data_IF_308363495338
#
_entry.id   IF_308363495338
#
_cell.length_a   1.000
_cell.length_b   1.000
_cell.length_c   1.000
_cell.angle_alpha   90.00
_cell.angle_beta   90.00
_cell.angle_gamma   90.00
#
_symmetry.space_group_name_H-M   'P 1'
#
loop_
_entity.id
_entity.type
_entity.pdbx_description
1 polymer ?
#
# COMPACT_ATOMS: atom_id res chain seq x y z
N UNK A 1 -5.92 -30.31 -0.44
CA UNK A 1 -6.41 -29.11 -0.60
C UNK A 1 -5.88 -27.61 -0.13
N UNK A 2 -5.87 -27.19 0.88
CA UNK A 2 -5.27 -25.85 1.55
C UNK A 2 -4.37 -25.67 0.82
N UNK A 3 -3.00 -26.68 0.78
CA UNK A 3 -1.61 -26.74 0.30
C UNK A 3 -1.45 -26.15 -1.16
N UNK A 4 -2.61 -26.41 -1.91
CA UNK A 4 -2.76 -25.95 -3.06
C UNK A 4 -2.88 -24.41 -3.48
N UNK A 5 -3.91 -23.97 -2.60
CA UNK A 5 -4.36 -23.03 -2.33
C UNK A 5 -3.09 -21.91 -2.35
N UNK A 6 -2.36 -22.57 -1.20
CA UNK A 6 -1.23 -21.45 -0.95
C UNK A 6 -0.31 -21.44 -2.52
N UNK A 7 -0.32 -22.20 -3.12
CA UNK A 7 0.09 -22.13 -4.53
C UNK A 7 0.10 -21.19 -5.18
N UNK A 8 -1.02 -21.40 -5.09
CA UNK A 8 -1.76 -19.87 -6.00
C UNK A 8 -1.14 -18.46 -6.56
N UNK A 9 -0.68 -17.83 -6.94
CA UNK A 9 0.20 -16.91 -7.07
C UNK A 9 -0.66 -15.58 -7.56
N UNK A 10 -2.14 -15.94 -8.45
CA UNK A 10 -2.17 -14.62 -9.00
C UNK A 10 -4.23 -15.36 -8.30
N UNK A 11 -4.83 -14.10 -8.33
CA UNK A 11 -6.28 -14.30 -8.33
C UNK A 11 -6.78 -15.46 -8.97
N UNK A 12 -7.02 -14.90 -10.47
CA UNK A 12 -7.20 -16.19 -11.66
C UNK A 12 -7.19 -17.68 -11.10
N UNK A 13 -5.96 -17.72 -11.39
CA UNK A 13 -5.35 -19.45 -10.51
C UNK A 13 -6.04 -19.74 -9.25
N UNK A 14 -5.87 -18.72 -8.57
CA UNK A 14 -6.71 -19.39 -6.96
C UNK A 14 -8.32 -19.40 -7.48
N UNK A 15 -8.76 -18.67 -8.19
CA UNK A 15 -10.51 -19.24 -8.65
C UNK A 15 -10.67 -20.08 -9.30
N UNK A 16 -10.16 -20.69 -10.31
CA UNK A 16 -9.85 -21.95 -10.95
C UNK A 16 -9.31 -23.31 -10.50
N UNK A 17 -9.41 -22.97 -8.95
CA UNK A 17 -8.78 -24.03 -7.87
C UNK A 17 -10.54 -24.47 -7.14
N UNK A 18 -10.79 -23.48 -7.31
CA UNK A 18 -12.65 -23.76 -6.76
C UNK A 18 -13.21 -24.25 -7.63
N UNK A 19 -14.06 -25.98 -7.16
CA UNK A 19 -14.72 -26.45 -7.55
C UNK A 19 -15.32 -26.29 -8.74
N UNK A 20 -15.70 -26.84 -10.36
CA UNK A 20 -15.92 -26.42 -11.03
C UNK A 20 -17.57 -25.82 -11.15
N UNK A 21 -18.18 -26.82 -10.33
CA UNK A 21 -19.31 -26.23 -9.96
C UNK A 21 -20.15 -25.22 -9.17
N UNK A 22 -18.80 -24.24 -8.99
CA UNK A 22 -18.85 -23.27 -8.12
C UNK A 22 -17.96 -22.15 -8.54
N UNK A 23 -16.78 -22.37 -9.10
CA UNK A 23 -16.19 -21.17 -10.28
C UNK A 23 -16.78 -19.94 -10.69
N UNK A 24 -17.73 -19.90 -11.61
CA UNK A 24 -18.48 -18.68 -12.34
C UNK A 24 -19.26 -18.14 -10.89
N UNK A 25 -20.04 -19.19 -10.20
CA UNK A 25 -20.33 -17.66 -8.60
C UNK A 25 -19.77 -17.70 -7.87
N UNK A 26 -18.91 -17.88 -7.64
CA UNK A 26 -17.70 -17.24 -6.60
C UNK A 26 -16.90 -16.70 -7.24
N UNK A 27 -16.18 -16.44 -8.56
CA UNK A 27 -15.21 -15.46 -9.26
C UNK A 27 -15.75 -13.95 -8.70
N UNK A 28 -16.99 -13.45 -9.23
CA UNK A 28 -16.75 -12.25 -8.84
C UNK A 28 -16.90 -11.23 -7.67
N UNK A 29 -17.81 -12.33 -6.80
CA UNK A 29 -17.03 -12.54 -5.14
C UNK A 29 -16.43 -11.95 -4.47
N UNK A 30 -14.86 -13.26 -5.21
CA UNK A 30 -13.78 -13.28 -4.39
C UNK A 30 -12.77 -12.20 -5.13
N UNK A 31 -13.44 -11.87 -6.94
CA UNK A 31 -12.87 -10.31 -7.15
C UNK A 31 -12.88 -9.06 -6.02
N UNK A 32 -14.40 -9.06 -5.82
CA UNK A 32 -14.71 -8.00 -4.93
C UNK A 32 -13.82 -8.34 -3.57
N UNK A 33 -13.29 -8.92 -3.37
CA UNK A 33 -12.29 -9.44 -1.88
C UNK A 33 -10.97 -8.90 -2.56
N UNK A 34 -10.70 -8.73 -3.61
CA UNK A 34 -8.99 -8.34 -4.08
C UNK A 34 -9.40 -6.90 -4.38
N UNK A 35 -10.77 -6.49 -4.86
CA UNK A 35 -10.94 -4.74 -5.34
C UNK A 35 -10.92 -4.20 -3.28
N UNK A 36 -11.76 -4.69 -2.62
CA UNK A 36 -11.75 -4.41 -1.58
C UNK A 36 -10.32 -3.79 -0.66
N UNK A 37 -8.99 -5.24 -1.06
CA UNK A 37 -8.00 -5.40 -0.09
C UNK A 37 -6.90 -4.22 -1.22
N UNK A 38 -7.16 -4.14 -2.31
CA UNK A 38 -6.06 -3.06 -3.45
C UNK A 38 -7.08 -1.32 -2.78
N UNK A 39 -8.20 -1.45 -2.61
CA UNK A 39 -8.60 -0.17 -1.78
C UNK A 39 -7.80 0.25 -0.30
N UNK A 40 -7.51 -0.84 0.33
CA UNK A 40 -7.03 -1.09 1.91
C UNK A 40 -5.60 -0.83 1.54
N UNK A 41 -4.58 -1.43 0.63
CA UNK A 41 -3.52 -1.61 0.63
C UNK A 41 -2.80 -0.22 0.11
N UNK A 42 -3.97 0.30 -0.45
CA UNK A 42 -3.43 2.29 -1.37
C UNK A 42 -3.78 2.96 -0.08
N UNK A 43 -5.03 2.74 0.66
CA UNK A 43 -5.40 3.57 1.80
C UNK A 43 -4.12 3.86 2.84
N UNK A 44 -3.61 2.56 3.45
CA UNK A 44 -2.44 2.47 4.26
C UNK A 44 -1.74 2.92 3.61
N UNK A 45 -1.01 2.71 2.41
CA UNK A 45 0.07 3.47 1.61
C UNK A 45 0.09 5.09 1.75
N UNK A 46 -1.23 5.53 1.39
CA UNK A 46 -1.38 7.14 1.62
C UNK A 46 -1.32 8.01 2.97
N UNK A 47 -1.59 6.98 3.88
CA UNK A 47 -1.68 7.11 5.14
C UNK A 47 0.06 7.21 5.59
N UNK A 48 0.59 6.34 5.36
CA UNK A 48 2.08 6.14 5.49
C UNK A 48 2.90 7.57 5.15
N UNK A 49 2.59 7.71 3.72
CA UNK A 49 3.21 8.93 2.94
C UNK A 49 2.35 10.51 3.80
N UNK A 50 1.08 10.50 4.18
CA UNK A 50 1.47 11.58 4.74
C UNK A 50 1.36 11.92 6.37
N UNK A 51 1.91 10.73 6.95
CA UNK A 51 2.66 10.55 8.48
C UNK A 51 3.85 11.24 8.23
N UNK A 52 4.05 10.57 7.25
CA UNK A 52 5.95 11.15 7.18
C UNK A 52 5.52 12.89 6.61
N UNK A 53 4.95 13.67 5.90
CA UNK A 53 4.72 14.76 5.98
C UNK A 53 4.27 15.48 6.78
N UNK A 54 3.40 15.07 8.09
CA UNK A 54 3.17 15.30 9.05
C UNK A 54 5.09 15.53 9.98
N UNK A 55 5.47 14.68 9.96
CA UNK A 55 6.85 14.43 10.87
C UNK A 55 7.56 15.20 10.01
N UNK A 56 7.68 15.47 8.67
CA UNK A 56 8.64 16.38 7.94
C UNK A 56 8.09 17.95 8.14
N UNK A 57 7.35 18.10 8.82
CA UNK A 57 6.32 19.62 8.43
C UNK A 57 6.42 20.34 7.44
N UNK A 58 5.91 19.20 6.69
CA UNK A 58 5.71 19.15 5.10
C UNK A 58 4.01 19.02 4.87
N UNK A 59 3.72 19.29 3.71
CA UNK A 59 2.23 19.54 3.29
C UNK A 59 2.47 18.07 2.11
N UNK A 60 0.86 17.25 1.98
CA UNK A 60 1.29 16.88 0.25
C UNK A 60 0.50 17.93 -0.74
N UNK A 61 1.01 17.65 -1.74
CA UNK A 61 0.73 18.82 -2.93
C UNK A 61 -0.66 18.78 -2.83
N UNK A 62 -1.56 17.89 -2.85
CA UNK A 62 -3.10 18.17 -3.17
C UNK A 62 -4.07 18.53 -2.25
N UNK A 63 -3.53 19.35 -1.24
CA UNK A 63 -3.36 19.72 0.25
C UNK A 63 -3.09 20.62 0.63
N UNK A 64 -1.84 21.46 0.06
CA UNK A 64 -1.17 22.36 -0.33
C UNK A 64 -1.95 23.32 -0.41
N UNK A 65 -2.34 24.69 0.14
CA UNK A 65 -3.18 25.63 -0.13
C UNK A 65 -1.63 27.04 0.21
N UNK A 66 -1.28 28.03 -1.10
CA UNK A 66 -0.99 29.25 -0.65
C UNK A 66 -1.80 29.80 0.17
N UNK A 67 -0.59 30.70 1.13
CA UNK A 67 -0.91 31.91 2.32
C UNK A 67 -1.55 32.62 0.95
N UNK A 68 -2.74 33.43 1.81
CA UNK A 68 -3.18 35.14 1.24
C UNK A 68 -2.28 35.81 1.55
N UNK A 69 -2.04 36.40 0.27
CA UNK A 69 -1.24 37.77 0.12
C UNK A 69 -2.14 38.98 0.78
N UNK A 70 -2.01 40.06 1.91
CA UNK A 70 -2.67 41.09 2.05
C UNK A 70 -1.63 42.11 1.37
N UNK A 71 -2.20 43.03 0.50
CA UNK A 71 -1.53 44.30 -0.38
C UNK A 71 -1.89 45.15 1.32
N UNK A 72 -0.35 45.65 1.66
CA UNK A 72 -0.65 47.00 2.46
C UNK A 72 0.36 48.52 1.36
N UNK A 73 -0.11 49.39 2.21
CA UNK A 73 0.14 50.87 1.05
C UNK A 73 1.97 50.85 1.76
N UNK A 74 2.59 51.26 0.92
CA UNK A 74 4.21 51.33 1.19
C UNK A 74 4.01 51.88 2.35
N UNK A 75 3.73 52.91 2.81
CA UNK A 75 4.15 53.83 3.89
C UNK A 75 3.50 52.80 5.57
N UNK A 76 2.49 51.46 5.33
CA UNK A 76 2.44 51.26 6.69
C UNK A 76 2.39 49.89 6.20
N UNK A 77 3.06 49.39 5.30
CA UNK A 77 4.00 47.87 5.07
C UNK A 77 5.20 48.07 5.62
N UNK A 78 5.45 49.17 6.51
CA UNK A 78 7.07 48.93 6.75
C UNK A 78 6.76 48.93 8.26
N UNK A 79 5.47 49.33 9.39
CA UNK A 79 5.27 49.62 10.35
C UNK A 79 5.63 48.30 11.00
N UNK A 80 5.70 48.44 12.09
CA UNK A 80 6.02 47.59 13.55
C UNK A 80 4.27 46.67 12.97
N UNK A 81 3.21 47.53 13.46
CA UNK A 81 1.98 46.96 13.49
C UNK A 81 1.52 46.22 11.77
N UNK A 82 1.88 46.49 11.14
CA UNK A 82 2.14 46.13 9.60
C UNK A 82 2.48 44.38 9.59
N UNK A 83 4.21 44.39 10.45
CA UNK A 83 4.90 43.23 10.40
C UNK A 83 4.19 42.30 11.41
N UNK A 84 3.07 42.72 12.52
CA UNK A 84 2.56 41.96 13.33
C UNK A 84 1.66 41.13 12.58
N UNK A 85 0.77 42.13 11.84
CA UNK A 85 -0.71 41.59 11.41
C UNK A 85 -0.06 40.57 10.16
N UNK A 86 1.26 40.76 9.42
CA UNK A 86 1.53 39.79 8.72
C UNK A 86 1.87 38.69 9.60
N UNK A 87 2.35 38.43 10.20
CA UNK A 87 2.77 37.84 11.20
C UNK A 87 1.60 36.36 11.29
N UNK A 88 0.80 37.29 12.44
CA UNK A 88 -0.37 36.59 12.39
C UNK A 88 -1.43 35.96 11.60
N UNK A 89 -1.30 36.26 10.00
CA UNK A 89 -1.71 35.73 9.02
C UNK A 89 -0.81 34.50 8.44
N UNK A 90 0.49 34.40 8.67
CA UNK A 90 1.20 33.65 8.79
C UNK A 90 0.97 32.41 9.38
N UNK A 91 0.85 32.95 10.55
CA UNK A 91 0.44 32.11 11.89
C UNK A 91 -0.77 31.30 11.97
N UNK A 92 -1.44 31.94 11.65
CA UNK A 92 -3.33 31.46 11.14
C UNK A 92 -3.32 30.55 10.02
N UNK A 93 -2.68 31.06 8.73
CA UNK A 93 -2.38 29.53 8.03
C UNK A 93 -2.01 28.61 8.02
N UNK A 94 -0.59 28.61 8.98
CA UNK A 94 -0.02 27.88 9.35
C UNK A 94 -0.59 26.57 10.43
N UNK A 95 -1.55 27.63 10.98
CA UNK A 95 -2.19 26.45 12.16
C UNK A 95 -3.90 25.62 10.82
N UNK A 96 -3.93 26.36 10.37
CA UNK A 96 -4.75 26.00 9.61
C UNK A 96 -4.69 24.64 8.35
N UNK A 97 -3.09 24.84 7.99
CA UNK A 97 -2.55 23.65 7.23
C UNK A 97 -2.67 22.43 8.00
N UNK A 98 -2.05 22.53 9.47
CA UNK A 98 -1.36 21.73 10.67
C UNK A 98 -2.96 21.05 10.67
N UNK A 99 -4.28 21.80 10.86
CA UNK A 99 -5.16 21.02 11.34
C UNK A 99 -5.90 20.19 9.95
N UNK A 100 -5.96 21.03 8.69
CA UNK A 100 -6.23 20.37 7.87
C UNK A 100 -5.83 18.99 7.73
N UNK A 101 -4.47 18.99 7.62
CA UNK A 101 -3.32 17.41 7.43
C UNK A 101 -4.02 16.44 8.45
N UNK A 102 -3.87 17.40 10.12
CA UNK A 102 -4.46 16.00 11.11
C UNK A 102 -5.98 15.80 11.06
N UNK A 103 -6.76 16.55 10.44
CA UNK A 103 -8.21 16.20 10.31
C UNK A 103 -8.21 14.51 8.91
N UNK A 104 -7.47 15.21 7.79
CA UNK A 104 -7.36 14.10 6.59
C UNK A 104 -6.34 12.86 6.97
N UNK A 105 -5.53 13.19 8.04
CA UNK A 105 -4.87 11.68 8.53
C UNK A 105 -6.01 10.55 9.52
N UNK A 106 -6.92 11.84 10.29
CA UNK A 106 -7.92 11.16 10.71
C UNK A 106 -8.94 10.54 10.04
N UNK A 107 -9.36 11.27 9.02
CA UNK A 107 -10.22 10.86 8.20
C UNK A 107 -9.93 9.34 7.15
N UNK A 108 -8.84 9.50 7.53
CA UNK A 108 -8.02 7.82 6.46
C UNK A 108 -7.66 7.33 7.59
N UNK A 109 -7.56 7.28 8.32
CA UNK A 109 -7.19 5.82 9.36
C UNK A 109 -8.78 5.61 9.72
N UNK A 110 -10.21 6.20 9.51
CA UNK A 110 -11.06 5.73 9.62
C UNK A 110 -11.85 4.72 8.15
N UNK A 111 -11.15 5.56 7.16
CA UNK A 111 -11.41 4.66 6.20
C UNK A 111 -10.78 3.36 5.75
N UNK A 112 -9.87 3.73 6.22
CA UNK A 112 -8.92 2.16 6.32
C UNK A 112 -9.85 1.03 7.50
N UNK A 113 -10.39 1.53 8.62
CA UNK A 113 -10.61 0.92 9.91
C UNK A 113 -11.99 -0.06 9.05
N UNK A 114 -12.77 1.04 8.16
CA UNK A 114 -14.21 0.66 7.41
C UNK A 114 -13.81 -0.28 6.29
N UNK A 115 -12.67 -0.52 5.43
CA UNK A 115 -11.93 -1.24 4.84
C UNK A 115 -11.43 -2.71 5.57
N UNK A 116 -10.81 -2.44 6.87
CA UNK A 116 -10.38 -3.91 7.89
C UNK A 116 -11.69 -4.55 7.60
N UNK A 117 -12.64 -3.52 8.48
CA UNK A 117 -13.81 -4.34 8.79
C UNK A 117 -14.84 -4.89 7.96
N UNK A 118 -14.44 -4.62 6.47
CA UNK A 118 -15.12 -5.59 5.47
C UNK A 118 -14.34 -6.56 4.88
N UNK A 119 -13.24 -7.31 5.10
CA UNK A 119 -12.63 -8.50 4.90
C UNK A 119 -12.22 -9.13 6.24
N UNK A 120 -12.56 -8.96 7.51
CA UNK A 120 -12.93 -9.90 8.91
C UNK A 120 -13.73 -11.01 8.20
N UNK A 121 -13.09 -12.17 8.98
CA UNK A 121 -13.33 -13.37 8.64
C UNK A 121 -15.26 -13.68 8.61
N UNK A 122 -15.69 -13.15 9.75
CA UNK A 122 -17.24 -12.88 9.66
C UNK A 122 -17.90 -12.20 8.60
N UNK A 123 -17.58 -11.24 8.03
CA UNK A 123 -18.34 -10.83 7.14
C UNK A 123 -18.04 -11.25 5.75
N UNK A 124 -16.87 -11.93 5.37
CA UNK A 124 -16.58 -12.82 4.26
C UNK A 124 -17.05 -14.17 4.63
N UNK A 125 -17.83 -14.59 5.95
CA UNK A 125 -18.54 -15.47 5.79
C UNK A 125 -20.00 -15.15 5.54
N UNK A 126 -20.17 -14.21 6.10
CA UNK A 126 -21.64 -13.68 5.82
C UNK A 126 -21.75 -13.30 4.02
N UNK A 127 -21.07 -13.13 3.61
CA UNK A 127 -21.23 -12.91 2.09
C UNK A 127 -20.90 -14.02 0.84
N UNK A 128 -20.20 -14.89 1.31
CA UNK A 128 -19.92 -15.77 0.75
C UNK A 128 -20.52 -17.32 0.76
N UNK A 129 -21.08 -17.61 2.14
CA UNK A 129 -21.64 -18.69 2.54
C UNK A 129 -23.09 -19.13 1.49
N UNK A 130 -24.10 -17.75 1.84
CA UNK A 130 -25.56 -17.75 1.03
C UNK A 130 -24.71 -18.44 -0.56
N UNK A 131 -23.95 -17.64 -0.98
CA UNK A 131 -23.94 -17.96 -2.68
C UNK A 131 -23.51 -19.64 -2.86
N UNK A 132 -22.53 -20.38 -1.79
CA UNK A 132 -22.33 -21.74 -1.64
C UNK A 132 -23.58 -22.64 -1.39
N UNK A 133 -24.55 -21.87 -0.60
CA UNK A 133 -25.44 -22.72 -0.19
C UNK A 133 -26.45 -22.49 -1.36
N UNK A 134 -26.69 -21.78 -1.45
CA UNK A 134 -27.96 -21.78 -2.53
C UNK A 134 -27.58 -22.40 -4.77
N UNK A 135 -26.39 -22.62 -4.50
CA UNK A 135 -25.77 -23.20 -5.92
C UNK A 135 -25.68 -24.77 -5.39
N UNK A 136 -24.81 -24.98 -3.96
CA UNK A 136 -24.75 -26.52 -3.59
C UNK A 136 -26.49 -26.79 -4.00
N UNK A 137 -27.53 -26.27 -3.41
CA UNK A 137 -28.85 -26.91 -3.44
C UNK A 137 -29.04 -27.16 -5.11
N UNK A 138 -28.90 -26.28 -5.94
CA UNK A 138 -28.71 -26.41 -7.83
C UNK A 138 -27.88 -27.92 -7.75
N UNK A 139 -26.74 -27.99 -7.37
CA UNK A 139 -26.03 -28.72 -8.03
C UNK A 139 -26.33 -30.28 -7.48
N UNK A 140 -27.15 -30.13 -6.01
CA UNK A 140 -27.68 -31.46 -5.67
C UNK A 140 -28.56 -32.36 -6.12
N UNK A 141 -29.79 -30.98 -6.34
CA UNK A 141 -30.59 -31.26 -7.17
C UNK A 141 -30.13 -32.16 -8.62
N UNK A 142 -29.19 -31.48 -9.28
CA UNK A 142 -29.48 -31.51 -10.57
C UNK A 142 -28.61 -32.93 -10.64
N UNK A 143 -27.84 -33.17 -10.21
CA UNK A 143 -26.70 -34.39 -10.12
C UNK A 143 -26.93 -35.36 -8.94
N UNK A 144 -28.21 -36.14 -9.26
CA UNK A 144 -28.67 -37.09 -8.39
C UNK A 144 -27.68 -38.71 -9.26
N UNK A 145 -26.99 -39.42 -8.17
CA UNK A 145 -27.13 -40.71 -8.41
C UNK A 145 -27.72 -41.59 -8.63
N UNK A 146 -28.48 -42.64 -9.38
CA UNK A 146 -28.67 -43.83 -9.39
C UNK A 146 -28.41 -44.77 -8.26
N UNK A 147 -29.23 -45.51 -7.78
CA UNK A 147 -28.76 -46.17 -6.06
C UNK A 147 -29.60 -47.36 -6.53
N UNK A 148 -29.02 -48.66 -7.14
CA UNK A 148 -29.54 -49.75 -8.14
C UNK A 148 -29.36 -50.48 -6.20
N UNK A 149 -30.25 -50.98 -5.51
CA UNK A 149 -30.95 -52.49 -5.23
C UNK A 149 -30.67 -53.74 -5.72
N UNK A 150 -29.53 -54.32 -5.09
CA UNK A 150 -29.69 -55.82 -5.95
C UNK A 150 -30.00 -56.91 -4.50
N UNK A 151 -30.67 -57.62 -5.14
CA UNK A 151 -31.49 -58.68 -3.85
C UNK A 151 -30.07 -60.00 -3.88
N UNK A 152 -30.06 -60.88 -3.19
CA UNK A 152 -29.35 -61.73 -2.41
C UNK A 152 -28.58 -62.32 -3.76
N UNK A 153 -29.36 -62.68 -4.36
CA UNK A 153 -29.74 -63.49 -6.31
C UNK A 153 -28.98 -62.45 -7.45
N UNK A 154 -28.38 -61.36 -7.19
CA UNK A 154 -27.60 -60.13 -7.71
C UNK A 154 -29.45 -59.82 -8.99
N UNK A 155 -29.79 -59.82 -8.34
CA UNK A 155 -31.12 -59.58 -9.30
C UNK A 155 -31.39 -58.04 -8.89
N UNK A 156 -31.59 -57.05 -9.97
CA UNK A 156 -32.13 -55.52 -9.47
C UNK A 156 -33.42 -55.98 -8.71
N UNK A 157 -33.48 -55.03 -7.54
CA UNK A 157 -34.70 -55.17 -6.82
C UNK A 157 -35.71 -53.99 -6.64
N UNK A 158 -34.59 -52.59 -7.07
CA UNK A 158 -35.33 -51.26 -7.25
C UNK A 158 -34.08 -50.31 -7.86
N UNK A 159 -34.64 -49.62 -8.67
CA UNK A 159 -33.96 -48.23 -8.75
C UNK A 159 -34.37 -46.67 -8.16
N UNK A 160 -33.58 -46.49 -6.98
CA UNK A 160 -34.13 -45.27 -6.61
C UNK A 160 -32.93 -43.75 -7.18
N UNK A 161 -33.22 -42.90 -7.19
CA UNK A 161 -32.56 -41.65 -7.54
C UNK A 161 -31.76 -40.97 -5.84
N UNK A 162 -30.88 -41.00 -5.66
CA UNK A 162 -30.07 -40.41 -4.65
C UNK A 162 -29.48 -39.27 -4.58
N UNK A 163 -29.12 -37.97 -4.10
CA UNK A 163 -28.12 -37.11 -4.00
C UNK A 163 -26.64 -38.02 -3.83
N UNK A 164 -25.50 -37.40 -4.63
CA UNK A 164 -24.78 -37.58 -4.79
C UNK A 164 -23.68 -37.62 -3.51
N UNK A 165 -23.45 -38.51 -3.03
CA UNK A 165 -22.40 -38.23 -1.43
C UNK A 165 -21.35 -37.64 -1.99
N UNK A 166 -20.85 -37.95 -2.73
CA UNK A 166 -19.17 -36.59 -3.14
C UNK A 166 -19.59 -35.52 -3.01
N UNK A 167 -20.86 -34.83 -4.15
CA UNK A 167 -21.52 -33.51 -4.40
C UNK A 167 -21.82 -32.95 -2.67
N UNK A 168 -22.61 -33.81 -1.92
CA UNK A 168 -22.44 -33.74 -0.59
C UNK A 168 -21.72 -33.13 0.43
N UNK A 169 -20.47 -33.84 0.10
CA UNK A 169 -19.09 -33.51 0.31
C UNK A 169 -18.30 -32.00 0.14
N UNK A 170 -18.67 -32.47 -1.70
CA UNK A 170 -17.70 -31.06 -1.92
C UNK A 170 -18.58 -29.77 -1.66
N UNK A 171 -19.81 -29.94 -1.45
CA UNK A 171 -20.10 -28.66 -1.05
C UNK A 171 -19.99 -28.38 0.46
N UNK A 172 -20.08 -29.25 0.77
CA UNK A 172 -19.41 -29.19 2.80
C UNK A 172 -18.05 -28.55 2.68
N UNK A 173 -17.35 -29.16 2.03
CA UNK A 173 -16.27 -28.73 2.00
C UNK A 173 -15.56 -27.63 1.56
N UNK A 174 -16.42 -26.96 0.07
CA UNK A 174 -16.22 -25.95 -0.40
C UNK A 174 -16.96 -24.44 0.89
N UNK A 175 -17.88 -24.63 1.35
CA UNK A 175 -19.00 -23.85 2.59
C UNK A 175 -17.49 -23.35 3.61
N UNK A 176 -16.93 -24.90 4.48
CA UNK A 176 -15.92 -24.67 5.28
C UNK A 176 -14.72 -24.04 4.92
N UNK A 177 -13.95 -23.86 3.50
CA UNK A 177 -12.94 -23.54 2.89
C UNK A 177 -13.12 -21.82 2.74
N UNK A 178 -14.65 -21.74 2.30
CA UNK A 178 -14.68 -20.41 1.52
C UNK A 178 -14.02 -18.71 2.18
N UNK A 179 -13.79 -18.84 3.13
CA UNK A 179 -13.41 -17.78 3.83
C UNK A 179 -11.74 -17.84 3.46
N UNK A 180 -11.36 -19.35 3.52
CA UNK A 180 -9.44 -20.02 3.19
C UNK A 180 -9.51 -19.03 1.68
N UNK A 181 -10.49 -19.54 0.81
CA UNK A 181 -10.17 -18.48 -0.48
C UNK A 181 -10.04 -17.19 -0.76
N UNK A 182 -11.10 -16.51 0.47
CA UNK A 182 -11.03 -15.20 0.73
C UNK A 182 -9.54 -14.89 1.15
N UNK A 183 -9.06 -15.29 2.02
CA UNK A 183 -8.07 -14.82 2.52
C UNK A 183 -6.41 -15.13 1.59
N UNK A 184 -6.82 -16.18 0.97
CA UNK A 184 -5.68 -16.57 0.16
C UNK A 184 -5.65 -15.35 -1.23
N UNK A 185 -6.85 -14.53 -1.79
CA UNK A 185 -7.31 -13.69 -2.27
C UNK A 185 -6.61 -12.26 -1.52
N UNK A 186 -6.92 -12.56 -0.33
CA UNK A 186 -6.18 -11.13 0.70
C UNK A 186 -4.39 -11.06 0.99
N UNK A 187 -4.16 -12.03 0.77
CA UNK A 187 -2.78 -12.07 0.84
C UNK A 187 -2.06 -12.33 -0.47
N UNK A 188 -2.52 -12.81 -1.46
CA UNK A 188 -1.90 -12.45 -3.03
C UNK A 188 -1.61 -11.17 -3.45
N UNK A 189 -3.08 -10.15 -2.90
CA UNK A 189 -3.10 -8.82 -3.12
C UNK A 189 -1.92 -7.63 -2.42
N UNK A 190 -2.16 -8.19 -0.92
CA UNK A 190 -1.00 -7.91 -0.19
C UNK A 190 0.70 -7.78 -0.44
N UNK A 191 0.46 -9.10 -0.74
CA UNK A 191 1.73 -9.83 -1.56
C UNK A 191 2.19 -8.90 -2.73
N UNK A 192 1.60 -8.53 -3.51
CA UNK A 192 2.20 -8.10 -4.99
C UNK A 192 2.41 -6.07 -4.27
N UNK A 193 1.13 -5.82 -3.75
CA UNK A 193 1.13 -4.20 -2.99
C UNK A 193 2.61 -4.34 -2.18
N UNK A 194 2.79 -5.21 -1.44
CA UNK A 194 4.51 -4.89 -0.74
C UNK A 194 5.24 -5.02 -2.08
N UNK A 195 5.46 -5.88 -3.25
CA UNK A 195 6.66 -5.84 -4.00
C UNK A 195 6.48 -4.59 -4.74
N UNK A 196 5.29 -4.38 -5.53
CA UNK A 196 5.57 -2.96 -6.03
C UNK A 196 6.01 -1.64 -4.89
N UNK A 197 5.83 -1.99 -3.58
CA UNK A 197 6.35 -0.70 -3.00
C UNK A 197 7.42 -0.61 -2.96
N UNK A 198 8.48 -2.09 -2.57
CA UNK A 198 9.95 -1.66 -2.25
C UNK A 198 10.34 -1.91 -3.42
N UNK A 199 9.89 -2.13 -4.92
CA UNK A 199 10.64 -1.79 -6.06
C UNK A 199 10.38 -0.38 -6.01
N UNK A 200 9.73 0.58 -5.74
CA UNK A 200 9.47 2.16 -5.25
C UNK A 200 10.39 2.56 -4.86
N UNK A 201 10.51 2.25 -3.76
CA UNK A 201 11.28 2.32 -2.63
C UNK A 201 12.99 2.21 -3.66
N UNK A 202 12.80 1.16 -3.74
CA UNK A 202 14.64 1.22 -4.28
C UNK A 202 14.70 1.81 -5.84
N UNK A 203 14.10 2.13 -6.33
CA UNK A 203 14.16 3.38 -7.37
C UNK A 203 14.31 4.50 -7.15
N UNK A 204 13.49 5.16 -5.88
CA UNK A 204 13.85 6.43 -4.88
C UNK A 204 15.40 6.27 -4.57
N UNK A 205 15.71 5.02 -4.12
CA UNK A 205 17.02 5.36 -2.86
C UNK A 205 18.24 5.13 -4.26
N UNK A 206 17.65 4.20 -5.46
CA UNK A 206 19.02 4.50 -6.61
C UNK A 206 19.02 6.11 -7.20
N UNK A 207 18.20 6.60 -7.25
CA UNK A 207 17.89 7.65 -7.47
C UNK A 207 18.08 9.29 -6.74
N UNK A 208 18.35 9.08 -5.79
CA UNK A 208 19.06 9.61 -4.69
C UNK A 208 20.41 9.33 -4.60
N UNK A 209 21.01 8.32 -4.15
CA UNK A 209 22.72 7.84 -4.83
C UNK A 209 23.29 8.62 -5.77
N UNK A 210 22.56 8.49 -7.19
CA UNK A 210 22.69 8.82 -8.21
C UNK A 210 22.98 10.95 -8.41
N UNK A 211 21.58 11.27 -7.64
CA UNK A 211 21.95 12.71 -7.61
C UNK A 211 23.17 13.19 -6.53
N UNK A 212 23.44 12.24 -5.25
CA UNK A 212 24.88 12.47 -4.81
C UNK A 212 25.98 12.41 -5.41
N UNK A 213 26.22 11.16 -6.07
CA UNK A 213 27.31 11.11 -7.15
C UNK A 213 27.81 12.11 -7.95
N UNK A 214 26.71 12.72 -8.40
CA UNK A 214 26.51 13.61 -9.33
C UNK A 214 26.73 14.90 -8.89
N UNK A 215 26.21 15.38 -7.76
CA UNK A 215 26.88 16.62 -6.71
C UNK A 215 27.72 16.30 -6.25
N UNK A 216 28.78 15.29 -6.12
CA UNK A 216 30.50 15.34 -5.79
C UNK A 216 30.73 15.48 -7.08
N UNK A 217 30.67 14.78 -8.12
CA UNK A 217 31.52 14.96 -9.42
C UNK A 217 30.93 16.30 -10.65
N UNK A 218 30.14 17.58 -9.45
CA UNK A 218 30.03 18.85 -9.72
C UNK A 218 30.62 19.52 -8.90
N UNK A 219 31.37 18.88 -7.64
CA UNK A 219 32.08 19.78 -7.04
C UNK A 219 32.94 20.79 -7.90
N UNK A 220 33.10 21.93 -7.95
CA UNK A 220 34.07 22.43 -8.80
C UNK A 220 35.03 22.18 -7.80
N UNK A 221 36.69 21.46 -8.08
CA UNK A 221 37.83 21.33 -7.91
C UNK A 221 38.53 22.69 -7.06
N UNK A 222 39.21 22.72 -6.61
CA UNK A 222 39.46 24.05 -6.22
C UNK A 222 40.58 24.98 -7.34
N UNK A 223 40.11 26.35 -6.95
CA UNK A 223 40.25 26.54 -8.80
C UNK A 223 41.86 26.93 -8.23
N UNK A 224 42.89 26.63 -9.47
CA UNK A 224 44.01 26.91 -9.85
C UNK A 224 44.93 27.58 -8.81
N UNK A 225 44.09 29.01 -9.25
CA UNK A 225 44.41 29.94 -8.03
C UNK A 225 44.84 30.09 -6.81
N UNK A 226 43.19 29.38 -6.51
CA UNK A 226 43.33 29.18 -4.58
C UNK A 226 44.19 28.29 -4.65
N UNK A 227 44.94 26.88 -5.60
CA UNK A 227 46.08 26.07 -4.79
C UNK A 227 47.26 27.02 -5.44
N UNK A 228 47.49 28.09 -5.75
CA UNK A 228 48.99 28.90 -5.75
C UNK A 228 48.90 29.71 -5.17
N UNK A 229 47.84 30.11 -4.53
CA UNK A 229 48.03 31.15 -3.13
C UNK A 229 48.09 30.63 -2.44
N UNK A 230 47.37 28.97 -2.00
CA UNK A 230 47.76 28.78 -0.77
C UNK A 230 49.37 27.96 -0.79
N UNK A 231 50.09 27.40 -1.76
CA UNK A 231 51.15 27.14 -2.17
C UNK A 231 51.88 28.10 -1.87
N UNK A 232 51.87 29.57 -2.46
CA UNK A 232 52.25 30.61 -2.24
C UNK A 232 52.39 31.26 -0.67
N UNK A 233 51.43 31.29 0.08
CA UNK A 233 51.29 31.31 1.64
C UNK A 233 51.95 30.67 2.08
N UNK A 234 52.44 28.94 1.89
CA UNK A 234 52.74 28.22 3.03
C UNK A 234 54.45 28.56 2.61
N UNK A 235 54.67 28.90 1.29
CA UNK A 235 56.18 29.52 0.99
C UNK A 235 56.49 30.20 1.77
N UNK A 236 55.72 31.68 1.48
CA UNK A 236 55.66 32.97 2.56
C UNK A 236 56.20 32.77 4.31
N UNK A 237 55.12 31.83 4.63
CA UNK A 237 55.52 31.62 6.43
C UNK A 237 56.88 30.25 6.39
N UNK A 238 57.51 30.13 5.69
CA UNK A 238 59.15 29.15 5.58
C UNK A 238 59.94 30.33 5.38
N UNK A 239 59.61 31.09 4.64
CA UNK A 239 60.39 32.43 4.43
C UNK A 239 60.51 33.51 5.71
N UNK A 240 59.99 33.55 6.08
CA UNK A 240 59.57 34.23 7.31
C UNK A 240 60.19 33.74 8.48
N UNK A 241 60.57 32.63 8.80
CA UNK A 241 60.90 31.73 9.44
C UNK A 241 62.83 31.73 9.67
N UNK A 242 62.94 32.53 9.17
CA UNK A 242 64.89 32.60 8.73
C UNK A 242 65.28 33.81 9.95
N UNK A 243 65.68 33.68 10.41
CA UNK A 243 66.24 35.13 11.72
C UNK A 243 67.67 34.71 11.14
N UNK A 244 67.91 36.34 10.04
CA UNK A 244 69.11 36.69 9.64
C UNK A 244 70.44 36.47 10.90
N UNK A 245 71.18 35.53 10.20
CA UNK A 245 72.43 35.16 10.41
C UNK A 245 73.66 36.52 10.77
N UNK A 246 73.56 36.98 11.58
CA UNK A 246 75.03 38.03 12.16
C UNK A 246 76.37 36.99 11.43
N UNK A 247 76.99 37.30 11.06
CA UNK A 247 78.66 37.00 11.30
C UNK A 247 79.53 38.64 11.50
N UNK A 248 80.29 38.83 12.26
CA UNK A 248 81.50 39.81 12.45
C UNK A 248 81.74 40.63 11.58
#
# INVERSE_FOLDING_TARGET
RRAALQGARTVDALIDLVPGDFVEVLREPLRGVAGTTNKLCSARLTLVKWEAHKKAGTMPAHLFRQAPEVQLTADYGSSPEALLHRKNLEDAHKAYLTGLLDTAIAAKKDDIRFLEAAITPEKLYERLSPIVIERGQVVLRNRRVANIRFSADNKVEGLVWVEDAQKVAECKNLLADVVVYAFRVISIVELASHATSAKQDRKKALAKAADVEMADATRAGPSIQSMVDRAVAARLKQVDRKPGRRSV
#
